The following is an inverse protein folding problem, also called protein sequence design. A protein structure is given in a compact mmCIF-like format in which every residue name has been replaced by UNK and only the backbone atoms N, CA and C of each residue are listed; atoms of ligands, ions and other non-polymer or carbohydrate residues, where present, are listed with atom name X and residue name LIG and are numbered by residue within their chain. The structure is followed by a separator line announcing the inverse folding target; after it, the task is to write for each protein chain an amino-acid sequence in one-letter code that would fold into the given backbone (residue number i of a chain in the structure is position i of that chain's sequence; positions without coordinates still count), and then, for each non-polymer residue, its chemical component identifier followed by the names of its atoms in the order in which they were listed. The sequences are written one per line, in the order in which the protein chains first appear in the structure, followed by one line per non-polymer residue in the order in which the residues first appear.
data_IF_153681596202
#
_entry.id   IF_153681596202
#
_cell.length_a   1.000
_cell.length_b   1.000
_cell.length_c   1.000
_cell.angle_alpha   90.00
_cell.angle_beta   90.00
_cell.angle_gamma   90.00
#
_symmetry.space_group_name_H-M   'P 1'
#
loop_
_entity.id
_entity.type
_entity.pdbx_description
1 polymer ?
#
# COMPACT_ATOMS: atom_id res chain seq x y z
N UNK A 1 -26.84 -60.51 24.54
CA UNK A 1 -25.59 -60.61 24.03
C UNK A 1 -25.72 -59.63 23.03
N UNK A 2 -25.16 -58.44 23.12
CA UNK A 2 -24.86 -57.62 21.80
C UNK A 2 -25.75 -56.55 20.67
N UNK A 3 -26.36 -55.68 20.94
CA UNK A 3 -26.69 -54.81 19.95
C UNK A 3 -25.09 -53.51 19.61
N UNK A 4 -24.79 -54.34 18.37
CA UNK A 4 -23.87 -53.18 17.88
C UNK A 4 -24.04 -51.41 17.91
N UNK A 5 -23.50 -50.99 18.47
CA UNK A 5 -23.31 -49.30 18.27
C UNK A 5 -23.02 -49.47 17.11
N UNK A 6 -23.29 -48.75 16.05
CA UNK A 6 -22.65 -47.69 14.68
C UNK A 6 -22.35 -46.49 15.20
N UNK A 7 -21.41 -45.60 15.39
CA UNK A 7 -20.92 -44.57 15.18
C UNK A 7 -20.81 -44.10 13.95
N UNK A 8 -21.62 -43.74 13.38
CA UNK A 8 -20.72 -42.68 11.96
C UNK A 8 -20.35 -41.69 12.49
N UNK A 9 -19.46 -41.69 12.47
CA UNK A 9 -18.27 -40.50 12.53
C UNK A 9 -18.45 -39.94 11.04
N UNK A 10 -18.91 -38.32 10.38
CA UNK A 10 -19.16 -37.70 9.64
C UNK A 10 -17.52 -36.90 9.71
N UNK A 11 -17.37 -37.42 8.92
CA UNK A 11 -16.06 -36.02 8.46
C UNK A 11 -16.36 -35.34 7.51
N UNK A 12 -16.59 -34.50 8.20
CA UNK A 12 -16.61 -33.14 7.66
C UNK A 12 -15.05 -32.86 7.06
N UNK A 13 -15.19 -33.33 5.35
CA UNK A 13 -13.94 -32.66 4.74
C UNK A 13 -13.94 -31.07 4.73
N UNK A 14 -13.45 -30.62 5.65
CA UNK A 14 -13.15 -29.11 5.70
C UNK A 14 -12.21 -29.28 4.33
N UNK A 15 -12.67 -28.77 2.94
CA UNK A 15 -11.90 -28.39 2.09
C UNK A 15 -11.21 -26.79 2.57
N UNK A 16 -9.71 -27.09 2.66
CA UNK A 16 -9.34 -25.36 2.88
C UNK A 16 -9.86 -24.98 1.64
N UNK A 17 -10.35 -24.01 1.78
CA UNK A 17 -10.93 -22.65 0.96
C UNK A 17 -9.52 -22.17 0.53
N UNK A 18 -8.60 -22.75 -0.25
CA UNK A 18 -7.74 -21.69 -1.24
C UNK A 18 -8.53 -20.18 -1.31
N UNK A 19 -8.06 -19.32 -0.96
CA UNK A 19 -7.99 -18.02 -0.78
C UNK A 19 -8.19 -17.79 -2.71
N UNK A 20 -9.21 -17.17 -3.10
CA UNK A 20 -8.77 -16.77 -5.05
C UNK A 20 -7.51 -16.17 -4.97
N UNK A 21 -6.70 -16.61 -5.85
CA UNK A 21 -5.31 -15.86 -5.65
C UNK A 21 -5.84 -14.46 -6.52
N UNK A 22 -5.01 -13.63 -5.54
CA UNK A 22 -5.20 -12.10 -5.67
C UNK A 22 -3.53 -11.70 -6.22
N UNK A 23 -4.09 -11.40 -7.79
CA UNK A 23 -3.26 -10.57 -8.59
C UNK A 23 -3.17 -8.81 -7.72
N UNK A 24 -1.97 -8.78 -7.90
CA UNK A 24 -2.07 -7.11 -7.38
C UNK A 24 -1.00 -6.02 -8.45
N UNK A 25 -1.17 -4.70 -8.26
CA UNK A 25 -0.06 -4.20 -9.24
C UNK A 25 0.64 -2.93 -7.97
N UNK A 26 2.07 -3.14 -7.29
CA UNK A 26 2.67 -2.74 -6.76
C UNK A 26 3.82 -2.14 -7.24
N UNK A 27 4.15 -0.55 -7.29
CA UNK A 27 4.68 0.46 -7.39
C UNK A 27 5.55 0.77 -6.15
N UNK A 28 6.70 1.01 -6.26
CA UNK A 28 7.86 1.40 -5.23
C UNK A 28 7.24 2.63 -4.50
N UNK A 29 7.06 3.35 -5.58
CA UNK A 29 7.22 4.67 -5.00
C UNK A 29 5.44 5.72 -5.95
N UNK A 30 4.67 5.93 -4.53
CA UNK A 30 3.66 7.16 -5.96
C UNK A 30 3.84 8.61 -6.29
N UNK A 31 4.96 8.56 -5.69
CA UNK A 31 6.10 10.16 -5.72
C UNK A 31 6.63 9.86 -6.92
N UNK A 32 7.10 10.20 -8.12
CA UNK A 32 8.19 10.05 -8.75
C UNK A 32 8.70 11.61 -9.09
N UNK A 33 10.00 12.22 -8.86
CA UNK A 33 10.55 12.73 -9.69
C UNK A 33 10.65 12.93 -11.50
N UNK A 34 10.46 13.71 -12.00
CA UNK A 34 10.83 13.45 -13.54
C UNK A 34 12.08 12.62 -14.20
N UNK A 35 11.76 11.88 -14.56
CA UNK A 35 12.92 11.04 -15.47
C UNK A 35 13.65 9.64 -14.01
N UNK A 36 12.72 9.90 -13.05
CA UNK A 36 12.90 8.94 -11.70
C UNK A 36 12.24 7.29 -12.15
N UNK A 37 13.46 6.85 -12.31
CA UNK A 37 13.08 4.81 -12.19
C UNK A 37 12.87 4.27 -11.05
N UNK A 38 11.43 4.22 -10.85
CA UNK A 38 11.03 3.09 -9.87
C UNK A 38 10.60 1.84 -10.28
N UNK A 39 11.06 1.46 -9.26
CA UNK A 39 10.46 -0.37 -9.53
C UNK A 39 8.96 -0.70 -9.60
N UNK A 40 8.42 -1.46 -10.52
CA UNK A 40 6.45 -1.52 -10.48
C UNK A 40 6.84 -3.12 -10.39
N UNK A 41 5.91 -3.67 -9.50
CA UNK A 41 5.67 -5.54 -9.64
C UNK A 41 4.42 -5.98 -10.01
N UNK A 42 3.89 -6.55 -10.76
CA UNK A 42 2.81 -7.23 -10.52
C UNK A 42 2.92 -8.66 -9.89
N UNK A 43 2.40 -9.04 -8.82
CA UNK A 43 2.73 -10.19 -8.20
C UNK A 43 1.03 -11.13 -7.69
N UNK A 44 1.03 -12.10 -7.56
CA UNK A 44 0.47 -13.34 -7.79
C UNK A 44 0.64 -13.46 -6.20
N UNK A 45 -0.29 -13.03 -5.16
CA UNK A 45 -0.29 -14.09 -3.52
C UNK A 45 -0.63 -14.81 -3.57
N UNK A 46 -0.38 -15.13 -2.24
CA UNK A 46 -0.88 -16.96 -2.35
C UNK A 46 -0.76 -18.23 -3.06
N UNK A 47 -0.23 -17.86 -4.36
CA UNK A 47 0.01 -18.94 -5.20
C UNK A 47 0.70 -20.41 -4.96
N UNK A 48 0.23 -20.91 -5.63
CA UNK A 48 1.02 -22.22 -5.67
C UNK A 48 1.90 -22.46 -6.18
N UNK A 49 3.15 -23.31 -6.10
CA UNK A 49 4.28 -23.77 -6.87
C UNK A 49 4.19 -23.86 -8.44
N UNK A 50 3.08 -24.56 -8.71
CA UNK A 50 2.32 -25.07 -9.85
C UNK A 50 1.61 -24.08 -10.78
N UNK A 51 1.42 -22.74 -10.20
CA UNK A 51 0.72 -21.73 -10.76
C UNK A 51 1.78 -21.44 -11.77
N UNK A 52 0.61 -21.75 -13.13
CA UNK A 52 1.32 -20.83 -14.28
C UNK A 52 0.65 -19.37 -14.66
N UNK A 53 2.13 -18.44 -14.54
CA UNK A 53 1.83 -17.22 -14.72
C UNK A 53 1.77 -16.86 -16.10
N UNK A 54 1.19 -16.52 -16.92
CA UNK A 54 1.60 -15.81 -18.27
C UNK A 54 2.20 -14.27 -17.91
N UNK A 55 3.11 -14.31 -19.16
CA UNK A 55 3.96 -13.16 -19.18
C UNK A 55 2.51 -11.77 -19.40
N UNK A 56 1.96 -10.91 -18.92
CA UNK A 56 1.15 -10.29 -19.13
C UNK A 56 1.40 -8.95 -20.54
N UNK A 57 0.31 -8.62 -21.17
CA UNK A 57 1.10 -7.88 -22.75
C UNK A 57 1.55 -6.63 -22.24
N UNK A 58 2.05 -6.18 -22.60
CA UNK A 58 2.95 -4.85 -21.89
C UNK A 58 2.12 -4.30 -21.71
N UNK A 59 1.18 -2.96 -20.62
CA UNK A 59 0.15 -2.32 -21.23
C UNK A 59 0.94 -0.75 -21.63
N UNK A 60 0.31 -0.50 -22.54
CA UNK A 60 0.04 1.19 -22.96
C UNK A 60 -0.15 2.03 -22.05
N UNK A 61 0.66 3.07 -21.34
CA UNK A 61 0.40 4.37 -20.33
C UNK A 61 0.91 5.07 -21.32
N UNK A 62 -0.67 6.22 -21.73
CA UNK A 62 0.22 7.56 -21.93
C UNK A 62 1.44 8.15 -21.05
N UNK A 63 2.35 8.72 -21.99
CA UNK A 63 3.56 9.12 -21.42
C UNK A 63 4.51 8.85 -20.11
N UNK A 64 4.23 7.43 -20.13
CA UNK A 64 4.86 6.46 -19.19
C UNK A 64 5.81 5.45 -19.68
N UNK A 65 6.48 5.23 -19.54
CA UNK A 65 8.03 4.49 -19.96
C UNK A 65 7.88 3.23 -19.02
N UNK A 66 7.04 1.94 -19.34
CA UNK A 66 7.27 0.49 -18.32
C UNK A 66 8.23 -0.34 -19.14
N UNK A 67 9.35 -0.83 -18.62
CA UNK A 67 10.00 -1.37 -19.27
C UNK A 67 10.42 -2.95 -18.23
N UNK A 68 9.96 -4.19 -18.97
CA UNK A 68 10.07 -5.36 -18.24
C UNK A 68 11.80 -5.73 -17.50
N UNK A 69 12.08 -6.20 -16.75
CA UNK A 69 13.63 -6.55 -15.65
C UNK A 69 13.52 -7.84 -16.18
N UNK A 70 12.72 -8.55 -17.04
CA UNK A 70 12.69 -10.45 -16.78
C UNK A 70 11.96 -10.88 -18.10
N UNK A 71 12.96 -11.97 -18.50
CA UNK A 71 11.85 -12.91 -19.64
C UNK A 71 10.82 -13.92 -19.04
N UNK A 72 11.06 -13.95 -17.42
CA UNK A 72 9.85 -15.40 -16.72
C UNK A 72 9.15 -14.01 -15.58
N UNK A 73 8.36 -14.82 -15.03
CA UNK A 73 7.78 -14.47 -13.85
C UNK A 73 9.25 -14.89 -12.75
N UNK A 74 9.13 -14.62 -11.64
CA UNK A 74 10.43 -14.71 -11.14
C UNK A 74 9.58 -14.95 -9.37
N UNK A 75 10.16 -15.32 -8.32
CA UNK A 75 9.46 -16.48 -7.23
C UNK A 75 10.15 -15.87 -6.15
N UNK A 76 9.76 -15.40 -5.33
CA UNK A 76 9.84 -15.35 -3.75
C UNK A 76 9.46 -15.84 -2.44
N UNK A 77 10.01 -16.20 -1.61
CA UNK A 77 9.29 -15.89 -0.42
C UNK A 77 8.17 -14.43 0.18
N UNK A 78 7.60 -14.38 0.80
CA UNK A 78 6.43 -13.21 1.06
C UNK A 78 6.91 -13.03 2.71
N UNK A 79 6.78 -12.61 2.93
CA UNK A 79 6.60 -12.08 4.85
C UNK A 79 6.27 -12.90 5.67
N UNK A 80 4.99 -14.07 5.15
CA UNK A 80 4.49 -14.73 5.82
C UNK A 80 4.96 -16.17 5.12
N UNK A 81 5.83 -16.11 4.09
CA UNK A 81 6.64 -17.22 3.79
C UNK A 81 5.71 -18.02 3.48
N UNK A 82 4.74 -17.41 2.62
CA UNK A 82 3.88 -18.57 1.51
C UNK A 82 4.62 -17.81 -0.02
N UNK A 83 4.79 -18.60 -0.71
CA UNK A 83 5.33 -18.33 -2.78
C UNK A 83 4.53 -17.00 -2.81
N UNK A 84 5.65 -16.08 -3.34
CA UNK A 84 5.08 -14.91 -4.30
C UNK A 84 5.08 -15.17 -6.05
N UNK A 85 4.84 -15.11 -6.90
CA UNK A 85 4.94 -15.09 -8.01
C UNK A 85 5.19 -13.49 -8.64
N UNK A 86 6.26 -13.11 -8.90
CA UNK A 86 6.00 -11.60 -9.47
C UNK A 86 6.89 -11.13 -10.75
N UNK A 87 6.23 -10.11 -11.38
CA UNK A 87 6.67 -10.24 -12.94
C UNK A 87 7.52 -8.30 -12.75
N UNK A 88 8.49 -8.48 -12.72
CA UNK A 88 9.34 -7.14 -12.44
C UNK A 88 9.37 -6.17 -13.46
N UNK A 89 8.98 -5.12 -13.32
CA UNK A 89 9.32 -3.99 -14.11
C UNK A 89 10.17 -2.59 -13.75
N UNK A 90 10.73 -1.79 -14.29
CA UNK A 90 10.97 -0.41 -14.44
C UNK A 90 9.84 0.55 -15.00
N UNK A 91 9.46 1.60 -14.29
CA UNK A 91 8.56 2.49 -14.46
C UNK A 91 9.13 3.68 -14.36
N UNK A 92 9.30 4.82 -15.19
CA UNK A 92 9.28 6.26 -15.43
C UNK A 92 8.59 7.05 -16.13
N UNK A 93 8.74 8.13 -15.93
CA UNK A 93 7.82 9.27 -16.74
C UNK A 93 8.39 10.85 -16.61
N UNK A 94 8.64 11.23 -18.06
CA UNK A 94 8.90 12.75 -17.96
C UNK A 94 7.68 13.93 -18.01
N UNK A 95 7.09 13.48 -18.32
CA UNK A 95 5.55 14.35 -18.19
C UNK A 95 4.88 14.28 -16.91
N UNK A 96 5.39 15.83 -16.47
CA UNK A 96 4.85 16.16 -14.95
C UNK A 96 3.42 16.09 -14.84
N UNK A 97 2.97 15.36 -13.96
CA UNK A 97 1.62 15.42 -13.34
C UNK A 97 1.00 13.78 -12.69
N UNK A 98 -0.77 13.65 -12.70
CA UNK A 98 -0.84 12.34 -12.40
C UNK A 98 -1.07 11.36 -13.65
N UNK A 99 -1.06 10.29 -12.86
CA UNK A 99 -0.59 9.12 -14.34
C UNK A 99 -1.53 7.96 -13.71
N UNK A 100 -1.96 6.99 -14.61
CA UNK A 100 -2.89 5.81 -13.94
C UNK A 100 -2.47 4.65 -14.47
N UNK A 101 -1.74 3.56 -14.00
CA UNK A 101 -1.55 2.62 -14.51
C UNK A 101 -2.68 2.35 -14.47
N UNK A 102 -3.15 1.40 -15.61
CA UNK A 102 -4.37 0.89 -16.05
C UNK A 102 -4.94 -0.65 -15.73
N UNK A 103 -6.11 -0.85 -15.13
CA UNK A 103 -6.08 -2.45 -14.64
C UNK A 103 -5.55 -3.35 -15.89
N UNK A 104 -4.31 -4.19 -15.04
CA UNK A 104 -3.76 -5.77 -16.50
C UNK A 104 -3.87 -6.50 -16.09
N UNK A 105 -4.95 -7.13 -17.23
CA UNK A 105 -4.88 -8.74 -17.33
C UNK A 105 -3.53 -9.83 -17.05
N UNK A 106 -3.87 -10.51 -16.94
CA UNK A 106 -3.14 -11.58 -15.80
C UNK A 106 -3.68 -12.87 -16.59
N UNK A 107 -2.63 -14.00 -17.50
CA UNK A 107 -3.17 -15.41 -16.99
C UNK A 107 -2.72 -15.96 -15.98
N UNK A 108 -3.41 -16.55 -15.07
CA UNK A 108 -3.28 -17.46 -13.87
C UNK A 108 -3.82 -18.73 -14.07
N UNK A 109 -3.40 -19.86 -14.50
CA UNK A 109 -4.04 -21.17 -14.64
C UNK A 109 -5.08 -21.21 -15.67
N UNK A 110 -4.78 -20.18 -16.56
CA UNK A 110 -6.29 -20.20 -17.70
C UNK A 110 -6.83 -19.53 -17.44
N UNK A 111 -7.12 -18.89 -16.35
CA UNK A 111 -8.17 -17.72 -15.86
C UNK A 111 -7.55 -16.54 -15.54
N UNK A 112 -8.19 -15.20 -16.07
CA UNK A 112 -8.11 -13.70 -16.49
C UNK A 112 -7.98 -13.55 -15.40
N UNK A 113 -7.21 -12.42 -14.75
CA UNK A 113 -7.05 -12.16 -13.51
C UNK A 113 -7.00 -10.64 -13.84
N UNK A 114 -7.01 -9.50 -12.70
CA UNK A 114 -6.93 -8.41 -12.94
C UNK A 114 -6.29 -7.51 -11.68
N UNK A 115 -5.41 -6.70 -12.14
CA UNK A 115 -5.29 -5.72 -11.44
C UNK A 115 -5.77 -4.54 -11.29
N UNK A 116 -5.93 -3.80 -9.34
CA UNK A 116 -6.11 -3.10 -9.83
C UNK A 116 -5.76 -1.61 -9.97
N UNK A 117 -6.73 -0.77 -10.80
CA UNK A 117 -5.56 0.63 -11.27
C UNK A 117 -4.65 1.04 -10.31
N UNK A 118 -3.17 1.83 -10.79
CA UNK A 118 -2.03 2.10 -9.64
C UNK A 118 -2.34 3.82 -9.81
N UNK A 119 -2.66 4.79 -9.23
CA UNK A 119 -2.65 6.00 -9.17
C UNK A 119 -0.96 6.45 -9.07
N UNK A 120 0.00 7.40 -9.33
CA UNK A 120 1.01 8.00 -9.03
C UNK A 120 1.01 9.48 -9.59
N UNK A 121 1.90 9.65 -9.14
CA UNK A 121 2.03 11.41 -9.43
C UNK A 121 3.99 11.40 -9.67
N UNK A 122 4.18 12.00 -11.37
CA UNK A 122 4.99 12.39 -11.56
C UNK A 122 5.62 14.19 -10.96
N UNK A 123 6.45 14.60 -10.20
CA UNK A 123 6.88 15.97 -9.41
C UNK A 123 7.56 16.27 -10.56
N UNK A 124 7.60 17.86 -10.80
CA UNK A 124 8.90 18.54 -11.43
C UNK A 124 10.53 18.90 -10.63
N UNK A 125 11.19 18.41 -11.08
CA UNK A 125 12.73 18.43 -10.42
C UNK A 125 12.99 19.73 -10.15
N UNK A 126 12.17 20.78 -10.78
CA UNK A 126 12.53 22.09 -10.38
C UNK A 126 12.02 22.26 -8.95
N UNK A 127 10.86 21.55 -8.63
CA UNK A 127 10.33 22.07 -7.59
C UNK A 127 10.52 21.12 -6.08
N UNK A 128 11.70 20.25 -5.75
CA UNK A 128 12.46 19.87 -5.20
C UNK A 128 12.62 20.53 -4.34
N UNK A 129 12.74 20.86 -3.04
CA UNK A 129 13.36 21.67 -1.95
C UNK A 129 14.18 21.19 -1.51
N UNK A 130 15.93 21.79 -1.62
CA UNK A 130 17.09 20.97 -1.56
C UNK A 130 17.19 22.00 0.12
N UNK A 131 18.21 20.68 0.92
CA UNK A 131 18.50 20.78 2.21
C UNK A 131 20.13 20.36 1.95
N UNK A 132 21.01 20.73 2.85
CA UNK A 132 22.32 20.22 3.27
C UNK A 132 22.36 19.52 4.90
N UNK A 133 22.65 18.51 4.65
CA UNK A 133 22.87 17.96 5.90
C UNK A 133 24.20 17.73 6.22
N UNK A 134 25.51 17.91 7.09
CA UNK A 134 26.59 17.64 7.69
C UNK A 134 26.92 16.49 8.49
N UNK A 135 28.04 15.66 7.60
CA UNK A 135 28.83 14.39 8.15
C UNK A 135 30.43 14.90 8.41
N UNK A 136 30.64 15.00 10.15
CA UNK A 136 31.78 15.40 9.78
C UNK A 136 32.40 17.00 9.57
N UNK A 137 33.13 16.76 8.07
CA UNK A 137 33.45 18.39 7.36
C UNK A 137 32.71 17.94 6.25
N UNK A 138 32.16 16.90 5.65
CA UNK A 138 31.47 17.15 4.50
C UNK A 138 30.06 17.69 4.53
N UNK A 139 29.55 17.81 3.35
CA UNK A 139 28.11 18.71 3.52
C UNK A 139 27.43 17.89 2.01
N UNK A 140 26.21 17.07 2.77
CA UNK A 140 25.72 16.13 1.78
C UNK A 140 24.92 16.89 1.61
N UNK A 141 24.22 17.30 0.04
CA UNK A 141 23.09 17.79 -0.53
C UNK A 141 21.52 16.92 -0.62
N UNK A 142 20.76 17.04 -0.08
CA UNK A 142 19.47 15.87 -0.40
C UNK A 142 18.41 16.87 -0.64
N UNK A 143 16.89 15.97 -0.80
CA UNK A 143 16.02 16.68 -0.86
C UNK A 143 14.96 15.65 -0.40
N UNK A 144 14.04 16.36 0.37
CA UNK A 144 13.07 15.31 1.43
C UNK A 144 12.24 16.22 1.36
N UNK A 145 10.63 15.62 1.24
CA UNK A 145 9.15 15.84 1.26
C UNK A 145 8.32 14.76 1.34
N UNK A 146 7.47 15.05 2.23
CA UNK A 146 6.04 14.20 2.37
C UNK A 146 5.17 15.13 1.12
N UNK A 147 4.63 14.06 0.39
CA UNK A 147 3.83 13.74 -1.01
C UNK A 147 2.27 13.48 -0.27
N UNK A 148 1.13 13.92 -0.68
CA UNK A 148 -0.18 13.20 -0.81
C UNK A 148 -0.63 13.02 -2.12
N UNK A 149 -1.38 12.18 -2.17
CA UNK A 149 -2.17 12.08 -3.79
C UNK A 149 -3.47 13.59 -3.97
N UNK A 150 -4.14 13.71 -2.59
CA UNK A 150 -4.59 15.04 -2.22
C UNK A 150 -4.27 16.14 -1.57
N UNK A 151 -4.33 17.09 -1.98
CA UNK A 151 -3.94 18.41 -1.31
C UNK A 151 -5.11 18.31 -0.41
N UNK A 152 -6.51 18.36 -1.02
CA UNK A 152 -7.58 18.70 0.45
C UNK A 152 -8.67 17.76 0.12
N UNK A 153 -8.30 16.72 0.76
CA UNK A 153 -9.23 15.34 1.02
C UNK A 153 -10.28 15.71 2.03
N UNK A 154 -11.48 14.69 1.67
CA UNK A 154 -12.63 14.65 2.88
C UNK A 154 -12.13 14.42 4.14
N UNK A 155 -13.07 14.96 5.05
CA UNK A 155 -12.73 14.54 6.45
C UNK A 155 -12.87 13.31 6.98
N UNK A 156 -12.07 12.35 7.12
CA UNK A 156 -11.95 11.24 7.20
C UNK A 156 -11.41 10.12 6.22
N UNK A 157 -11.15 10.57 4.89
CA UNK A 157 -10.87 10.06 3.50
C UNK A 157 -9.42 9.40 3.71
N UNK A 158 -9.10 8.61 3.47
CA UNK A 158 -8.21 7.97 3.91
C UNK A 158 -7.10 7.51 2.53
N UNK A 159 -6.03 8.24 2.36
CA UNK A 159 -5.28 8.25 0.86
C UNK A 159 -3.91 7.99 1.11
N UNK A 160 -3.21 7.64 0.23
CA UNK A 160 -1.65 7.72 0.47
C UNK A 160 -0.80 8.26 0.39
N UNK A 161 -0.01 8.71 1.40
CA UNK A 161 0.86 9.67 1.93
C UNK A 161 2.47 8.70 1.98
N UNK A 162 3.31 9.75 1.24
CA UNK A 162 4.83 9.43 1.67
C UNK A 162 5.49 10.07 1.50
N UNK A 163 6.72 9.86 2.62
CA UNK A 163 8.40 10.84 2.87
C UNK A 163 8.77 10.33 1.70
N UNK A 164 9.39 10.85 0.48
CA UNK A 164 10.23 10.84 -0.42
C UNK A 164 11.28 11.56 0.08
N UNK A 165 12.68 10.97 -0.22
CA UNK A 165 14.15 10.90 -0.08
C UNK A 165 14.86 10.99 -1.58
N UNK A 166 15.68 11.94 -1.39
CA UNK A 166 16.73 12.06 -2.63
C UNK A 166 18.33 12.26 -2.09
N UNK A 167 18.83 11.32 -1.89
CA UNK A 167 19.99 11.10 -1.22
C UNK A 167 21.46 10.88 -1.96
N UNK A 168 22.27 11.47 -2.52
CA UNK A 168 23.45 11.12 -3.55
C UNK A 168 23.64 9.53 -3.24
N UNK A 169 23.80 8.80 -4.52
CA UNK A 169 23.71 7.31 -4.10
C UNK A 169 25.53 6.57 -4.37
N UNK A 170 26.19 7.58 -4.39
CA UNK A 170 27.57 6.98 -3.80
C UNK A 170 27.93 7.15 -2.15
N UNK A 171 26.94 7.03 -1.57
CA UNK A 171 26.75 6.96 -0.05
C UNK A 171 25.92 5.65 0.16
N UNK A 172 27.31 4.90 1.63
CA UNK A 172 26.83 3.58 1.67
C UNK A 172 25.77 3.76 3.01
N UNK A 173 24.71 3.48 2.51
CA UNK A 173 23.77 3.77 3.69
C UNK A 173 23.07 2.24 4.24
N UNK A 174 23.50 2.29 5.70
CA UNK A 174 23.76 1.03 6.60
C UNK A 174 22.15 0.87 7.26
N UNK A 175 21.51 1.70 7.76
CA UNK A 175 20.42 1.82 8.24
C UNK A 175 19.95 3.09 7.64
N UNK A 176 18.42 3.21 6.83
CA UNK A 176 17.53 3.76 6.47
C UNK A 176 16.51 4.51 7.94
N UNK A 177 16.65 4.09 9.14
CA UNK A 177 15.77 4.49 9.99
C UNK A 177 14.06 4.98 9.67
N UNK A 178 13.70 5.28 10.44
CA UNK A 178 11.90 5.64 10.93
C UNK A 178 12.13 7.18 11.09
N UNK A 179 11.25 7.80 10.26
CA UNK A 179 11.13 9.33 10.21
C UNK A 179 10.66 9.54 12.38
N UNK A 180 10.90 10.51 12.47
CA UNK A 180 10.10 11.19 13.83
C UNK A 180 9.13 12.59 13.60
N UNK A 181 8.45 12.73 13.53
CA UNK A 181 7.28 13.86 12.91
C UNK A 181 6.01 13.96 13.55
N UNK A 182 5.65 15.38 12.99
CA UNK A 182 4.46 16.18 14.21
C UNK A 182 3.32 15.56 13.68
N UNK A 183 2.12 15.71 14.15
CA UNK A 183 0.64 15.71 13.01
C UNK A 183 -0.04 16.65 13.81
N UNK A 184 -0.84 17.31 13.17
CA UNK A 184 -1.68 18.16 13.21
C UNK A 184 -3.36 17.87 12.62
N UNK A 185 -4.05 17.88 13.50
CA UNK A 185 -5.49 17.37 12.41
C UNK A 185 -5.47 16.11 11.83
N UNK A 186 -4.57 15.31 11.83
CA UNK A 186 -4.50 14.32 11.09
C UNK A 186 -4.12 13.02 11.46
N UNK A 187 -4.26 11.97 11.51
CA UNK A 187 -3.57 10.71 11.58
C UNK A 187 -3.03 10.23 10.41
N UNK A 188 -1.95 9.68 10.54
CA UNK A 188 -0.91 8.94 9.51
C UNK A 188 -0.33 7.80 10.14
N UNK A 189 -0.13 6.35 9.45
CA UNK A 189 0.50 5.38 10.44
C UNK A 189 2.06 5.90 10.05
N UNK A 190 2.78 4.75 10.57
CA UNK A 190 4.44 4.84 10.63
C UNK A 190 4.86 4.99 9.34
N UNK A 191 5.78 5.69 8.66
CA UNK A 191 6.40 5.65 7.67
C UNK A 191 7.79 4.98 7.59
N UNK A 192 7.77 3.90 7.13
CA UNK A 192 9.04 2.65 6.64
C UNK A 192 9.50 2.85 5.61
N UNK A 193 10.51 2.66 5.12
CA UNK A 193 11.08 2.93 3.94
C UNK A 193 10.72 1.32 3.47
N UNK A 194 11.09 1.31 1.81
CA UNK A 194 10.81 0.14 1.52
C UNK A 194 12.04 -0.85 0.43
N UNK A 195 12.36 -1.70 0.35
CA UNK A 195 13.61 -2.07 -0.05
C UNK A 195 13.62 -1.75 -1.44
N UNK A 196 12.58 -1.33 -1.96
CA UNK A 196 12.56 -1.13 -3.38
C UNK A 196 12.70 0.41 -3.63
N UNK A 197 14.35 0.75 -3.84
CA UNK A 197 14.88 1.80 -4.03
C UNK A 197 14.96 2.51 -5.26
N UNK A 198 14.41 3.24 -5.94
CA UNK A 198 14.64 4.25 -7.20
C UNK A 198 15.76 4.46 -7.63
N UNK A 199 16.02 5.17 -8.82
CA UNK A 199 16.79 5.96 -8.63
C UNK A 199 16.39 7.36 -9.61
N UNK A 200 16.76 8.50 -9.48
CA UNK A 200 16.97 9.59 -10.04
C UNK A 200 18.31 10.51 -10.41
N UNK A 201 18.31 10.98 -11.53
CA UNK A 201 19.42 11.98 -12.42
C UNK A 201 18.92 13.01 -11.76
N UNK A 202 19.96 13.71 -10.55
CA UNK A 202 19.31 15.55 -10.29
C UNK A 202 20.59 16.40 -9.89
N UNK A 203 20.04 17.50 -10.48
CA UNK A 203 21.77 18.12 -10.47
C UNK A 203 22.90 17.74 -11.47
N UNK A 204 22.88 17.25 -12.18
CA UNK A 204 23.86 16.17 -13.45
C UNK A 204 24.95 15.29 -12.52
N UNK A 205 24.09 14.11 -11.63
CA UNK A 205 24.54 13.22 -10.53
C UNK A 205 23.54 12.25 -10.35
N UNK A 206 23.81 11.67 -9.74
CA UNK A 206 22.59 10.04 -9.53
C UNK A 206 22.38 10.20 -8.27
N UNK A 207 20.82 9.79 -7.88
CA UNK A 207 20.41 10.06 -6.61
C UNK A 207 19.70 8.21 -6.33
N UNK A 208 19.96 7.68 -4.89
CA UNK A 208 19.02 6.89 -4.51
C UNK A 208 17.60 8.04 -4.52
N UNK A 209 16.09 7.66 -4.75
CA UNK A 209 14.51 7.83 -4.76
C UNK A 209 14.41 6.83 -3.55
N UNK A 210 14.36 7.24 -2.34
CA UNK A 210 13.61 6.03 -1.02
C UNK A 210 12.60 6.53 -1.10
N UNK A 211 11.16 6.16 -0.83
CA UNK A 211 9.91 5.92 -0.56
C UNK A 211 10.02 5.20 0.55
N UNK A 212 9.15 5.82 1.72
CA UNK A 212 8.48 5.93 2.90
C UNK A 212 7.03 5.72 2.57
N UNK A 213 6.50 4.99 2.31
CA UNK A 213 4.87 4.86 1.84
C UNK A 213 4.30 5.08 3.51
N UNK A 214 3.24 5.62 3.65
CA UNK A 214 2.28 5.48 4.64
C UNK A 214 0.72 5.65 4.09
N UNK A 215 -0.13 5.59 5.20
CA UNK A 215 -1.88 5.99 4.86
C UNK A 215 -2.01 7.23 5.67
N UNK A 216 -2.97 7.90 5.42
CA UNK A 216 -2.85 9.17 5.94
C UNK A 216 -4.69 9.62 5.75
N UNK A 217 -4.77 10.20 7.00
CA UNK A 217 -6.28 10.33 6.63
C UNK A 217 -7.16 12.08 8.01
N UNK A 218 -7.73 12.80 7.52
CA UNK A 218 -7.57 13.78 8.25
C UNK A 218 -8.67 13.83 9.55
N UNK A 219 -8.72 14.29 10.96
CA UNK A 219 -9.31 13.92 11.85
C UNK A 219 -10.28 15.27 12.02
N UNK A 220 -10.13 16.60 11.48
CA UNK A 220 -10.76 17.88 11.76
C UNK A 220 -11.47 18.36 10.08
N UNK A 221 -12.23 19.47 9.62
CA UNK A 221 -12.27 19.66 8.89
C UNK A 221 -11.18 20.70 9.17
N UNK A 222 -10.64 21.90 8.06
CA UNK A 222 -9.82 22.28 7.53
C UNK A 222 -8.35 22.85 7.90
N UNK A 223 -7.53 23.39 8.42
CA UNK A 223 -6.14 23.41 8.36
C UNK A 223 -5.52 21.79 9.17
N UNK A 224 -4.57 20.86 8.10
CA UNK A 224 -3.75 19.75 8.97
C UNK A 224 -2.95 19.64 8.36
N UNK A 225 -1.91 19.02 9.02
CA UNK A 225 -0.22 19.16 8.92
C UNK A 225 0.07 17.32 9.36
N UNK A 226 1.30 17.24 7.89
CA UNK A 226 1.92 16.05 8.48
C UNK A 226 3.64 16.82 8.33
N UNK A 227 4.02 16.56 9.95
CA UNK A 227 5.18 17.21 9.84
C UNK A 227 5.19 18.36 9.91
N UNK A 228 6.74 19.50 10.89
CA UNK A 228 8.02 18.98 10.11
C UNK A 228 8.47 17.53 10.68
N UNK A 229 9.76 16.81 10.37
CA UNK A 229 9.78 15.67 10.86
C UNK A 229 11.94 15.62 10.40
N UNK A 230 12.50 14.63 11.75
CA UNK A 230 13.71 14.43 11.09
C UNK A 230 13.79 12.97 11.09
N UNK A 231 15.13 12.27 10.28
CA UNK A 231 15.02 10.98 10.15
C UNK A 231 16.58 11.42 10.32
N UNK A 232 17.01 10.35 11.03
CA UNK A 232 18.72 9.84 11.17
C UNK A 232 18.58 8.30 10.38
N UNK A 233 19.75 8.91 9.01
CA UNK A 233 20.36 7.38 8.25
C UNK A 233 21.69 6.97 9.11
N UNK A 234 21.96 6.09 9.14
CA UNK A 234 23.37 5.50 9.63
C UNK A 234 24.53 4.95 8.03
N UNK A 235 25.42 5.66 8.18
CA UNK A 235 25.88 6.02 7.02
C UNK A 235 27.58 4.90 7.08
N UNK A 236 27.91 4.38 6.66
CA UNK A 236 29.16 3.67 6.62
C UNK A 236 30.25 4.60 5.86
N UNK A 237 30.97 5.05 6.29
CA UNK A 237 31.77 5.97 6.31
C UNK A 237 33.18 5.13 6.56
N UNK A 238 34.61 5.55 5.60
CA UNK A 238 36.07 4.92 5.61
C UNK A 238 36.59 5.79 6.42
N UNK A 239 37.12 5.82 7.27
CA UNK A 239 38.58 6.59 8.10
C UNK A 239 39.77 6.55 7.07
N UNK A 240 40.43 7.36 6.60
CA UNK A 240 41.61 7.24 6.43
C UNK A 240 42.64 7.22 7.50
N UNK A 241 42.26 7.77 8.37
CA UNK A 241 43.21 8.05 9.79
C UNK A 241 42.88 6.32 10.46
N UNK A 242 42.25 5.52 10.24
CA UNK A 242 42.33 4.33 10.49
C UNK A 242 42.69 3.16 9.31
N UNK A 243 43.67 3.73 8.60
CA UNK A 243 43.85 2.55 7.75
C UNK A 243 42.58 1.78 6.79
N UNK A 244 41.51 2.57 6.45
CA UNK A 244 40.40 2.29 5.67
C UNK A 244 39.63 1.40 6.52
N UNK A 245 39.31 1.62 8.09
CA UNK A 245 38.12 0.61 9.00
C UNK A 245 37.27 1.63 8.59
N UNK A 246 35.90 1.02 8.45
CA UNK A 246 34.97 1.81 8.07
C UNK A 246 34.07 1.39 9.05
N UNK A 247 33.30 2.28 9.71
CA UNK A 247 32.85 2.75 11.14
C UNK A 247 31.08 3.37 10.58
N UNK A 248 30.16 2.91 11.04
CA UNK A 248 28.93 3.73 11.45
C UNK A 248 29.07 5.37 11.80
N UNK A 249 28.36 6.25 11.34
CA UNK A 249 28.19 7.45 11.60
C UNK A 249 27.29 8.09 10.72
N UNK A 250 25.93 9.07 12.28
CA UNK A 250 24.66 9.20 11.98
C UNK A 250 24.48 10.58 11.19
N UNK A 251 23.44 10.46 9.94
CA UNK A 251 23.12 11.64 9.25
C UNK A 251 22.22 12.17 9.48
N UNK A 252 21.64 13.28 9.90
CA UNK A 252 20.69 13.53 10.69
C UNK A 252 19.98 14.47 8.87
N UNK A 253 19.03 14.12 9.17
CA UNK A 253 17.90 15.33 7.63
C UNK A 253 16.49 15.62 8.10
N UNK A 254 16.38 16.79 8.53
CA UNK A 254 15.33 17.82 8.01
C UNK A 254 14.92 17.67 7.13
N UNK A 255 13.27 17.54 7.39
CA UNK A 255 12.24 16.89 6.32
C UNK A 255 11.15 18.35 6.45
N UNK A 256 10.35 19.06 5.89
CA UNK A 256 9.53 20.29 6.16
C UNK A 256 7.77 19.67 6.23
N UNK A 257 6.99 20.48 6.59
CA UNK A 257 5.85 20.25 6.65
C UNK A 257 4.72 19.99 5.41
N UNK A 258 3.98 18.92 5.13
CA UNK A 258 3.29 18.81 4.17
C UNK A 258 1.77 19.65 4.70
N UNK A 259 1.32 20.43 4.12
CA UNK A 259 -0.17 21.23 4.67
C UNK A 259 -1.13 21.11 3.87
N UNK A 260 -1.84 20.27 4.09
CA UNK A 260 -3.58 19.75 3.78
C UNK A 260 -4.26 20.60 4.44
N UNK A 261 -5.50 20.54 3.77
CA UNK A 261 -7.18 21.28 3.50
C UNK A 261 -7.89 20.54 3.78
N UNK A 262 -8.57 20.36 5.11
CA UNK A 262 -9.29 18.93 4.56
C UNK A 262 -10.58 19.54 4.45
N UNK A 263 -11.58 18.82 4.05
CA UNK A 263 -12.87 19.41 3.27
C UNK A 263 -13.96 18.52 4.20
N UNK A 264 -14.75 19.47 5.03
CA UNK A 264 -16.10 18.85 5.43
C UNK A 264 -16.94 18.07 4.05
N UNK A 265 -17.08 16.42 4.98
CA UNK A 265 -18.69 15.81 3.98
C UNK A 265 -19.24 16.96 3.16
N UNK A 266 -19.56 16.09 1.73
CA UNK A 266 -20.77 16.86 1.20
C UNK A 266 -22.33 16.58 1.78
N UNK A 267 -23.04 17.66 1.58
CA UNK A 267 -24.43 17.45 2.61
C UNK A 267 -25.02 15.90 2.22
N UNK A 268 -25.84 16.18 2.72
CA UNK A 268 -26.35 14.54 2.08
C UNK A 268 -26.29 13.51 1.93
N UNK A 269 -25.95 13.20 3.47
CA UNK A 269 -25.85 11.91 3.69
C UNK A 269 -27.22 10.59 4.14
N UNK A 270 -27.02 9.75 3.57
CA UNK A 270 -27.89 8.67 3.73
C UNK A 270 -28.31 8.32 5.42
N UNK A 271 -29.71 8.27 5.70
CA UNK A 271 -29.81 7.32 6.72
C UNK A 271 -28.95 6.18 6.90
N UNK A 272 -28.26 5.86 8.28
CA UNK A 272 -27.44 4.89 8.72
C UNK A 272 -25.94 5.31 8.20
N UNK A 273 -25.57 5.91 7.57
CA UNK A 273 -23.90 6.50 6.99
C UNK A 273 -23.29 6.85 8.68
N UNK A 274 -22.06 6.00 8.67
CA UNK A 274 -21.21 6.03 9.92
C UNK A 274 -20.02 6.24 9.61
N UNK A 275 -19.90 7.64 8.25
CA UNK A 275 -18.24 7.90 8.24
C UNK A 275 -17.54 6.86 7.79
N UNK A 276 -17.94 6.08 7.05
CA UNK A 276 -17.20 5.09 5.94
C UNK A 276 -17.24 6.21 4.87
N UNK A 277 -15.91 6.51 4.42
CA UNK A 277 -15.40 7.42 2.87
C UNK A 277 -14.69 6.33 2.03
N UNK A 278 -15.34 6.05 0.69
CA UNK A 278 -14.28 5.35 -0.28
C UNK A 278 -15.29 4.59 -1.29
N UNK A 279 -14.74 4.25 -1.87
CA UNK A 279 -15.25 2.98 -2.61
C UNK A 279 -15.50 1.68 -2.31
N UNK A 280 -16.67 1.32 -1.95
CA UNK A 280 -16.97 -0.29 -1.41
C UNK A 280 -17.83 -0.90 -2.40
N UNK A 281 -17.20 -2.30 -2.46
CA UNK A 281 -18.24 -3.40 -3.20
C UNK A 281 -18.61 -4.25 -2.43
N UNK A 282 -20.24 -4.54 -2.06
CA UNK A 282 -20.86 -5.45 -0.56
C UNK A 282 -21.38 -6.77 -1.28
N UNK A 283 -21.34 -7.99 -0.92
CA UNK A 283 -21.49 -9.16 -1.63
C UNK A 283 -22.21 -9.96 -0.40
N UNK A 284 -23.17 -10.22 -0.48
CA UNK A 284 -23.84 -11.33 0.38
C UNK A 284 -24.18 -12.34 -0.06
N UNK A 285 -23.50 -13.66 0.88
CA UNK A 285 -24.22 -14.84 0.85
C UNK A 285 -24.80 -14.99 1.56
N UNK A 286 -25.78 -16.25 1.17
CA UNK A 286 -26.69 -16.86 2.40
C UNK A 286 -26.66 -18.62 1.98
N UNK A 287 -26.71 -19.42 2.92
CA UNK A 287 -26.94 -20.75 2.87
C UNK A 287 -28.31 -21.28 2.41
N UNK A 288 -29.20 -20.81 3.01
CA UNK A 288 -30.76 -21.36 2.71
C UNK A 288 -31.65 -20.12 2.56
N UNK A 289 -32.45 -20.16 1.74
CA UNK A 289 -33.57 -18.66 1.42
C UNK A 289 -35.06 -19.23 1.28
N UNK A 290 -34.99 -20.65 1.52
CA UNK A 290 -36.67 -21.69 1.52
C UNK A 290 -36.51 -21.95 3.26
N UNK A 291 -36.85 -21.14 4.40
CA UNK A 291 -36.79 -21.36 5.85
C UNK A 291 -38.23 -21.90 6.22
N UNK A 292 -37.89 -22.71 7.42
CA UNK A 292 -39.50 -23.11 8.23
C UNK A 292 -39.08 -22.13 9.46
N UNK A 293 -40.59 -21.87 10.35
CA UNK A 293 -40.31 -21.36 11.87
C UNK A 293 -39.17 -21.91 12.71
N UNK A 294 -38.24 -21.21 13.17
CA UNK A 294 -37.81 -21.73 14.37
C UNK A 294 -36.29 -21.84 13.41
N UNK A 295 -36.01 -22.24 12.08
CA UNK A 295 -34.53 -22.63 11.34
C UNK A 295 -33.82 -21.28 11.48
N UNK A 296 -32.14 -21.35 11.65
CA UNK A 296 -31.57 -20.31 11.89
C UNK A 296 -31.26 -20.00 10.24
N UNK A 297 -30.97 -18.92 9.96
CA UNK A 297 -30.12 -18.22 8.60
C UNK A 297 -29.04 -17.54 9.13
N UNK A 298 -27.59 -18.18 8.53
CA UNK A 298 -26.55 -17.36 8.64
C UNK A 298 -26.33 -16.98 7.11
N UNK A 299 -25.78 -15.34 7.76
CA UNK A 299 -25.68 -14.34 6.09
C UNK A 299 -24.19 -14.23 6.36
N UNK A 300 -23.07 -14.35 5.48
CA UNK A 300 -22.03 -13.94 5.75
C UNK A 300 -21.95 -12.50 4.20
N UNK A 301 -21.58 -11.65 5.02
CA UNK A 301 -21.37 -10.38 3.77
C UNK A 301 -20.10 -9.94 4.11
N UNK A 302 -19.88 -10.14 2.76
CA UNK A 302 -18.47 -9.43 2.34
C UNK A 302 -18.22 -7.97 2.32
N UNK A 303 -17.73 -7.17 2.44
CA UNK A 303 -16.88 -5.83 2.04
C UNK A 303 -15.93 -5.59 1.60
N UNK A 304 -15.29 -5.14 0.38
CA UNK A 304 -14.05 -4.95 -0.32
C UNK A 304 -14.44 -3.48 -0.78
N UNK A 305 -12.94 -3.11 -0.75
CA UNK A 305 -13.00 -1.56 -1.71
C UNK A 305 -11.50 -0.77 -1.22
N UNK A 306 -11.58 0.67 -0.86
CA UNK A 306 -10.98 0.92 -0.90
C UNK A 306 -11.53 2.32 0.12
N UNK A 307 -10.65 2.17 0.94
CA UNK A 307 -11.00 3.80 1.99
C UNK A 307 -10.78 3.24 3.19
N UNK A 308 -11.90 3.95 4.53
CA UNK A 308 -11.32 3.54 5.69
C UNK A 308 -12.49 2.29 5.87
N UNK A 309 -12.40 0.95 5.58
CA UNK A 309 -12.86 -0.23 5.85
C UNK A 309 -13.22 -0.15 7.21
N UNK A 310 -12.75 0.26 8.29
CA UNK A 310 -12.42 0.03 9.21
C UNK A 310 -13.34 0.99 10.66
N UNK A 311 -13.92 1.82 9.68
CA UNK A 311 -15.21 2.57 10.41
C UNK A 311 -16.78 2.10 9.85
N UNK A 312 -16.58 0.66 8.84
CA UNK A 312 -17.82 0.03 8.35
C UNK A 312 -18.45 -0.30 9.85
N UNK A 313 -19.75 -0.79 10.08
CA UNK A 313 -20.15 -1.62 11.07
C UNK A 313 -21.20 -2.35 10.28
N UNK A 314 -21.41 -3.34 11.34
CA UNK A 314 -22.23 -4.96 10.65
C UNK A 314 -23.33 -4.00 10.06
N UNK A 315 -24.13 -4.28 9.03
CA UNK A 315 -25.64 -3.51 8.50
C UNK A 315 -26.71 -4.40 9.63
N UNK A 316 -27.64 -3.54 10.41
CA UNK A 316 -28.94 -3.73 10.80
C UNK A 316 -29.51 -3.92 9.72
N UNK A 317 -30.40 -5.63 10.25
CA UNK A 317 -31.36 -5.63 9.31
C UNK A 317 -33.14 -4.65 9.25
N UNK A 318 -33.57 -3.90 8.27
CA UNK A 318 -34.26 -3.08 7.69
C UNK A 318 -35.72 -3.25 8.82
N UNK A 319 -36.20 -4.77 9.05
CA UNK A 319 -36.83 -5.34 9.65
C UNK A 319 -36.55 -6.49 10.25
N UNK A 320 -36.45 -6.68 11.74
CA UNK A 320 -36.08 -7.41 12.53
C UNK A 320 -37.36 -8.45 13.00
N UNK A 321 -38.76 -7.77 13.10
CA UNK A 321 -39.97 -8.58 13.52
C UNK A 321 -39.51 -9.90 13.67
N UNK A 322 -39.69 -10.69 14.39
CA UNK A 322 -40.01 -12.39 14.74
C UNK A 322 -38.36 -13.09 13.86
N UNK A 323 -37.65 -12.29 14.38
CA UNK A 323 -35.96 -12.83 14.07
C UNK A 323 -35.50 -12.91 15.71
N UNK A 324 -34.44 -13.49 16.33
CA UNK A 324 -33.73 -13.74 17.29
C UNK A 324 -32.42 -13.33 16.24
N UNK A 325 -31.86 -12.08 16.76
CA UNK A 325 -30.39 -11.75 16.24
C UNK A 325 -29.26 -11.93 17.21
N UNK A 326 -28.32 -12.54 16.12
CA UNK A 326 -26.97 -12.57 17.20
C UNK A 326 -25.61 -11.44 16.58
N UNK A 327 -24.68 -11.45 17.07
CA UNK A 327 -23.94 -9.98 17.14
C UNK A 327 -23.24 -10.57 15.71
N UNK A 328 -23.26 -9.63 14.59
CA UNK A 328 -22.26 -10.39 13.86
C UNK A 328 -20.52 -10.33 14.64
N UNK A 329 -19.50 -11.50 13.94
CA UNK A 329 -18.07 -11.34 14.19
C UNK A 329 -17.63 -10.92 12.91
N UNK A 330 -16.88 -9.85 13.11
CA UNK A 330 -15.79 -9.46 11.87
C UNK A 330 -14.81 -9.81 11.93
N UNK A 331 -14.56 -10.41 10.57
CA UNK A 331 -13.06 -10.99 9.98
C UNK A 331 -12.34 -9.97 8.86
N UNK A 332 -11.44 -9.11 9.61
CA UNK A 332 -10.51 -8.74 8.71
C UNK A 332 -9.10 -10.03 8.38
N UNK A 333 -10.01 -9.88 6.46
CA UNK A 333 -8.87 -10.56 5.57
C UNK A 333 -8.46 -9.01 4.82
N UNK A 334 -6.76 -8.82 5.21
CA UNK A 334 -6.23 -8.14 4.90
C UNK A 334 -4.41 -8.33 5.38
N UNK A 335 -3.63 -8.24 4.65
CA UNK A 335 -2.20 -8.75 5.09
C UNK A 335 -1.82 -6.89 5.89
N UNK A 336 -2.44 -6.32 6.09
CA UNK A 336 -1.88 -5.23 6.03
C UNK A 336 -2.70 -4.02 6.07
N UNK A 337 -3.35 -3.01 7.62
CA UNK A 337 -3.27 -1.46 7.84
C UNK A 337 -2.79 -0.75 6.71
N UNK A 338 -1.74 -0.51 5.93
CA UNK A 338 -0.53 0.33 5.53
C UNK A 338 -1.23 0.39 3.59
N UNK A 339 -1.69 -0.70 3.36
CA UNK A 339 -2.49 -0.55 1.81
C UNK A 339 -4.32 0.12 1.89
N UNK A 340 -4.41 0.71 0.97
CA UNK A 340 -5.74 1.32 1.13
C UNK A 340 -6.80 0.84 0.76
N UNK A 341 -6.60 -0.62 -0.22
CA UNK A 341 -7.31 -1.69 -0.54
C UNK A 341 -7.50 -3.02 0.75
N UNK A 342 -8.68 -3.47 0.68
CA UNK A 342 -9.41 -4.42 1.59
C UNK A 342 -10.31 -5.36 0.60
#
# INVERSE_FOLDING_TARGET
MNRICQFILLLLLAGAAHAAPNVEAIIASRFLVRGEQAKFEIILRGGDFNDVVEIPKQPQIPNVDLRSMGMSPQRRPSESRRLEIYIPYVISSYDVGTHVIPSIEVMVNGEIQRTRPVEFRVIDDMSLTWSTATIGEERIRYAAAFHSLKDQPYLGEKQPVELKIYLPDDLIVIDWGIPDFERKGLSAWRFQPQPLIGRARLLGRSFFAVPYPSTASTNVPGPAALGPASLTLQLQVASVQSFGRAYAQALKLNIPALNLESKPLPAGAPEGFENAVGQFSMKVITGETDLREGDPVTVEIAVSGSGNLDALNAPKPLDSEGWKLYDASPQERGEERRELSG
#
